data_IF_974845563869
#
_entry.id   IF_974845563869
#
_cell.length_a   1.000
_cell.length_b   1.000
_cell.length_c   1.000
_cell.angle_alpha   90.00
_cell.angle_beta   90.00
_cell.angle_gamma   90.00
#
_symmetry.space_group_name_H-M   'P 1'
#
loop_
_entity.id
_entity.type
_entity.pdbx_description
1 polymer ?
#
# COMPACT_ATOMS: atom_id res chain seq x y z
N UNK A 1 -11.91 0.79 8.34
CA UNK A 1 -10.74 0.29 9.05
C UNK A 1 -10.86 0.00 10.47
N UNK A 2 -11.00 -1.33 11.29
CA UNK A 2 -11.17 -1.69 12.46
C UNK A 2 -9.79 -2.29 12.86
N UNK A 3 -9.41 -1.69 13.64
CA UNK A 3 -8.37 -2.41 14.52
C UNK A 3 -8.56 -3.36 15.64
N UNK A 4 -7.80 -4.72 15.15
CA UNK A 4 -7.76 -5.71 16.21
C UNK A 4 -6.95 -5.80 17.12
N UNK A 5 -6.78 -6.11 18.05
CA UNK A 5 -5.71 -5.98 19.19
C UNK A 5 -5.46 -7.01 19.65
N UNK A 6 -6.73 -8.60 19.64
CA UNK A 6 -7.03 -9.23 20.13
C UNK A 6 -7.41 -10.55 19.18
N UNK A 7 -7.55 -11.64 18.89
CA UNK A 7 -8.27 -12.56 18.35
C UNK A 7 -10.02 -13.01 18.44
N UNK A 8 -9.82 -12.85 19.71
CA UNK A 8 -11.65 -11.91 20.15
C UNK A 8 -12.10 -10.91 19.66
N UNK A 9 -11.70 -9.54 19.50
CA UNK A 9 -11.89 -8.52 18.82
C UNK A 9 -12.22 -9.22 17.41
N UNK A 10 -11.52 -9.52 16.94
CA UNK A 10 -12.05 -10.01 15.18
C UNK A 10 -12.84 -10.61 15.03
N UNK A 11 -13.62 -11.45 16.20
CA UNK A 11 -14.80 -12.97 16.64
C UNK A 11 -15.72 -12.05 16.59
N UNK A 12 -15.80 -10.66 17.64
CA UNK A 12 -17.08 -10.14 17.53
C UNK A 12 -16.85 -9.31 16.21
N UNK A 13 -16.23 -8.16 15.62
CA UNK A 13 -16.25 -7.63 14.74
C UNK A 13 -16.54 -8.04 13.77
N UNK A 14 -16.46 -9.18 13.31
CA UNK A 14 -17.34 -10.30 12.42
C UNK A 14 -18.35 -10.84 12.75
N UNK A 15 -18.84 -10.74 13.79
CA UNK A 15 -20.35 -11.45 14.28
C UNK A 15 -20.99 -9.41 13.75
N UNK A 16 -20.62 -8.76 14.24
CA UNK A 16 -21.34 -7.62 13.82
C UNK A 16 -21.48 -7.32 12.71
N UNK A 17 -20.62 -7.55 11.82
CA UNK A 17 -20.79 -7.15 10.14
C UNK A 17 -21.66 -8.10 9.12
N UNK A 18 -21.70 -9.50 9.86
CA UNK A 18 -22.03 -10.57 9.18
C UNK A 18 -23.72 -10.34 9.58
N UNK A 19 -23.52 -9.92 10.78
CA UNK A 19 -25.49 -9.62 11.02
C UNK A 19 -26.03 -8.46 10.27
N UNK A 20 -25.37 -7.51 9.92
CA UNK A 20 -25.51 -6.61 8.51
C UNK A 20 -25.84 -7.22 7.12
N UNK A 21 -25.58 -8.20 6.96
CA UNK A 21 -25.99 -8.96 5.62
C UNK A 21 -24.73 -8.43 4.86
N UNK A 22 -23.57 -8.00 5.01
CA UNK A 22 -22.74 -7.84 3.88
C UNK A 22 -22.28 -8.88 3.57
N UNK A 23 -22.81 -9.57 2.23
CA UNK A 23 -22.19 -10.43 1.20
C UNK A 23 -20.47 -10.58 0.96
N UNK A 24 -20.25 -8.93 0.69
CA UNK A 24 -18.70 -9.11 0.40
C UNK A 24 -17.84 -9.52 1.15
N UNK A 25 -16.57 -10.22 0.59
CA UNK A 25 -15.30 -10.94 1.29
C UNK A 25 -14.36 -9.26 2.18
N UNK A 26 -14.56 -10.27 3.36
CA UNK A 26 -13.89 -8.64 3.97
C UNK A 26 -12.05 -9.46 4.23
N UNK A 27 -11.61 -8.00 4.03
CA UNK A 27 -9.94 -8.02 4.00
C UNK A 27 -9.50 -8.48 5.87
N UNK A 28 -8.66 -8.85 5.97
CA UNK A 28 -7.78 -9.07 7.35
C UNK A 28 -6.80 -9.09 7.13
N UNK A 29 -5.94 -8.17 7.62
CA UNK A 29 -4.60 -7.42 7.47
C UNK A 29 -4.02 -7.81 9.17
N UNK A 30 -2.45 -8.27 8.33
CA UNK A 30 -1.56 -7.93 9.77
C UNK A 30 -1.41 -6.06 9.78
N UNK A 31 -1.71 -5.37 10.47
CA UNK A 31 -1.48 -3.87 11.32
C UNK A 31 0.63 -4.30 11.29
N UNK A 32 0.82 -3.07 10.11
CA UNK A 32 1.83 -2.78 10.51
C UNK A 32 2.38 -1.62 10.93
N UNK A 33 2.93 -0.44 11.93
CA UNK A 33 3.34 0.72 12.00
C UNK A 33 4.77 1.23 11.24
N UNK A 34 4.62 1.55 10.25
CA UNK A 34 5.94 1.67 9.56
C UNK A 34 5.64 3.08 8.55
N UNK A 35 7.33 3.52 8.21
CA UNK A 35 7.29 4.53 7.52
C UNK A 35 6.09 3.81 5.86
N UNK A 36 5.01 5.07 5.41
CA UNK A 36 4.16 4.87 4.07
C UNK A 36 4.58 5.55 2.99
N UNK A 37 5.18 4.22 2.03
CA UNK A 37 5.76 4.93 0.63
C UNK A 37 4.45 4.89 -0.25
N UNK A 38 5.24 5.41 -1.65
CA UNK A 38 4.05 5.85 -3.02
C UNK A 38 5.11 5.63 -3.61
N UNK A 39 4.94 4.63 -4.98
CA UNK A 39 5.42 4.91 -6.14
C UNK A 39 4.34 5.22 -7.25
N UNK A 40 4.61 6.08 -7.99
CA UNK A 40 3.87 6.57 -9.68
C UNK A 40 4.74 5.55 -10.13
N UNK A 41 4.66 4.79 -11.33
CA UNK A 41 5.26 4.36 -11.93
C UNK A 41 4.59 3.95 -13.32
N UNK A 42 5.13 4.02 -14.75
CA UNK A 42 4.42 4.19 -15.75
C UNK A 42 5.18 2.73 -16.74
N UNK A 43 4.14 1.99 -17.26
CA UNK A 43 4.73 0.32 -17.49
C UNK A 43 4.46 0.76 -19.22
N UNK A 44 5.19 -0.34 -20.18
CA UNK A 44 4.44 -0.26 -21.34
C UNK A 44 4.76 -2.29 -21.93
N UNK A 45 4.97 -2.10 -20.73
CA UNK A 45 4.35 -4.11 -20.22
C UNK A 45 5.86 -5.01 -20.46
N UNK A 46 7.12 -4.08 -20.85
CA UNK A 46 8.44 -4.24 -21.43
C UNK A 46 8.93 -3.38 -20.00
N UNK A 47 9.25 -2.40 -19.92
CA UNK A 47 10.06 -1.40 -19.47
C UNK A 47 8.89 -1.14 -18.27
N UNK A 48 9.71 -0.11 -17.38
CA UNK A 48 8.87 0.00 -16.37
C UNK A 48 9.57 1.64 -16.15
N UNK A 49 8.99 2.99 -16.34
CA UNK A 49 9.68 4.10 -15.93
C UNK A 49 9.02 4.36 -14.55
N UNK A 50 9.97 4.59 -12.73
CA UNK A 50 9.66 5.23 -12.13
C UNK A 50 10.15 6.22 -11.90
N UNK A 51 9.50 7.49 -11.73
CA UNK A 51 10.17 8.84 -11.66
C UNK A 51 10.50 9.16 -10.04
N UNK A 52 10.08 8.50 -9.53
CA UNK A 52 10.92 8.72 -7.97
C UNK A 52 9.89 7.83 -6.84
N UNK A 53 10.25 7.88 -5.52
CA UNK A 53 9.60 7.71 -4.63
C UNK A 53 8.66 8.62 -3.70
N UNK A 54 7.70 8.21 -3.08
CA UNK A 54 7.06 9.53 -2.44
C UNK A 54 7.03 8.80 -1.06
N UNK A 55 6.87 9.63 0.26
CA UNK A 55 6.94 9.23 1.25
C UNK A 55 5.26 10.04 2.32
N UNK A 56 4.69 9.38 3.00
CA UNK A 56 3.49 10.28 3.34
C UNK A 56 4.20 10.27 4.59
N UNK A 57 3.48 11.83 5.05
CA UNK A 57 3.70 12.41 6.39
C UNK A 57 2.99 11.71 7.35
N UNK A 58 2.12 11.50 7.18
CA UNK A 58 0.13 10.83 7.70
C UNK A 58 0.97 9.18 8.45
N UNK A 59 0.95 8.92 9.70
CA UNK A 59 0.94 7.86 9.75
C UNK A 59 0.21 6.62 8.51
N UNK A 60 0.93 5.47 8.89
CA UNK A 60 0.01 4.24 8.43
C UNK A 60 -1.18 3.73 8.77
N UNK A 61 -2.23 3.88 7.30
CA UNK A 61 -3.73 3.87 7.91
C UNK A 61 -4.73 4.79 7.44
N UNK A 62 -3.82 5.76 6.79
CA UNK A 62 -4.46 7.24 6.59
C UNK A 62 -4.82 6.69 5.58
N UNK A 63 -6.16 7.19 4.43
CA UNK A 63 -6.54 6.81 3.18
C UNK A 63 -5.56 7.80 2.58
N UNK A 64 -4.95 7.59 1.62
CA UNK A 64 -4.42 8.13 0.93
C UNK A 64 -4.84 9.51 -0.51
N UNK A 65 -6.04 9.12 -0.38
CA UNK A 65 -7.10 10.50 -0.46
C UNK A 65 -6.89 11.64 0.51
N UNK A 66 -6.79 11.42 1.42
CA UNK A 66 -6.43 12.42 2.87
C UNK A 66 -5.12 12.41 3.50
N UNK A 67 -3.93 12.05 2.62
CA UNK A 67 -2.82 11.88 3.16
C UNK A 67 -2.19 13.11 2.39
N UNK A 68 -0.74 13.57 2.90
CA UNK A 68 0.07 14.40 2.19
C UNK A 68 1.02 13.91 2.14
N UNK A 69 1.86 13.51 0.71
CA UNK A 69 2.97 13.01 0.21
C UNK A 69 4.28 14.18 -0.08
N UNK A 70 5.40 13.68 0.52
CA UNK A 70 6.76 14.37 0.15
C UNK A 70 7.36 13.40 -1.22
N UNK A 71 7.98 14.27 -2.31
CA UNK A 71 9.11 14.12 -3.14
C UNK A 71 10.24 15.04 -2.97
N UNK A 72 11.70 14.51 -3.58
CA UNK A 72 11.64 12.53 -2.95
C UNK A 72 11.36 12.58 -1.74
N UNK A 73 10.94 10.70 -1.42
CA UNK A 73 11.06 10.58 -0.18
C UNK A 73 12.26 11.33 0.48
N UNK A 74 12.10 11.33 2.07
CA UNK A 74 13.19 11.53 2.75
C UNK A 74 13.81 11.16 3.85
N UNK A 75 13.15 9.86 4.68
CA UNK A 75 13.53 9.07 5.71
C UNK A 75 13.83 7.87 4.89
N UNK A 76 14.39 7.93 4.19
CA UNK A 76 14.65 6.12 2.91
C UNK A 76 16.26 6.35 2.25
N UNK A 77 16.76 5.33 3.17
CA UNK A 77 17.94 5.19 2.29
C UNK A 77 17.50 4.53 1.00
N UNK A 78 19.24 5.18 0.12
CA UNK A 78 19.43 4.58 -1.21
C UNK A 78 19.29 3.10 -1.08
N UNK A 79 19.47 1.98 -0.30
CA UNK A 79 19.15 1.29 -0.44
C UNK A 79 18.41 0.10 -0.32
N UNK A 80 16.80 0.87 0.18
CA UNK A 80 15.48 0.69 0.56
C UNK A 80 14.97 1.74 -0.73
N UNK A 81 15.24 2.47 -1.62
CA UNK A 81 14.86 3.05 -2.75
C UNK A 81 15.21 2.10 -3.65
N UNK A 82 16.55 1.58 -3.64
CA UNK A 82 16.72 0.20 -4.60
C UNK A 82 15.81 -0.94 -4.65
N UNK A 83 15.46 -1.40 -3.32
CA UNK A 83 14.52 -2.22 -3.61
C UNK A 83 13.30 -2.08 -4.07
N UNK A 84 12.66 -0.96 -3.16
CA UNK A 84 11.35 -0.54 -3.89
C UNK A 84 11.30 -0.64 -5.63
N UNK A 85 12.22 0.13 -6.35
CA UNK A 85 12.45 0.50 -7.58
C UNK A 85 12.50 -1.27 -8.10
N UNK A 86 12.59 -2.14 -7.30
CA UNK A 86 13.51 -3.73 -8.41
C UNK A 86 11.86 -3.98 -7.76
N UNK A 87 11.49 -3.93 -6.66
CA UNK A 87 9.75 -4.78 -6.07
C UNK A 87 8.56 -3.95 -7.12
N UNK A 88 8.84 -3.07 -7.48
CA UNK A 88 7.52 -2.02 -8.21
C UNK A 88 7.77 -2.27 -9.34
N UNK A 89 9.14 -2.46 -9.99
CA UNK A 89 9.53 -3.04 -12.00
C UNK A 89 8.98 -4.58 -11.87
N UNK A 90 9.31 -5.38 -11.03
CA UNK A 90 9.31 -6.85 -11.25
C UNK A 90 7.46 -7.11 -10.85
N UNK A 91 6.64 -6.38 -10.46
CA UNK A 91 5.45 -6.18 -9.98
C UNK A 91 4.39 -6.08 -10.98
N UNK A 92 5.05 -4.61 -11.54
CA UNK A 92 3.92 -4.24 -12.47
C UNK A 92 4.74 -4.87 -14.17
N UNK A 93 5.68 -5.83 -14.42
CA UNK A 93 5.85 -6.48 -15.67
C UNK A 93 5.28 -7.66 -15.22
N UNK A 94 4.91 -8.32 -13.96
CA UNK A 94 4.65 -9.87 -13.29
C UNK A 94 2.98 -9.45 -13.26
N UNK A 95 2.49 -8.27 -13.33
CA UNK A 95 0.71 -8.07 -13.75
C UNK A 95 0.86 -7.67 -15.09
N UNK A 96 1.62 -7.67 -15.82
CA UNK A 96 1.74 -7.13 -17.40
C UNK A 96 0.82 -5.72 -17.70
N UNK A 97 0.95 -4.65 -16.56
CA UNK A 97 0.46 -2.90 -16.98
C UNK A 97 1.11 -2.45 -17.97
N UNK A 98 0.44 -1.96 -18.91
CA UNK A 98 0.27 -0.94 -19.39
C UNK A 98 -0.19 0.32 -18.91
N UNK A 99 0.58 1.23 -18.94
CA UNK A 99 0.16 2.65 -18.45
C UNK A 99 0.44 2.79 -17.30
N UNK A 100 -0.18 3.31 -16.35
CA UNK A 100 0.19 4.33 -15.11
C UNK A 100 -0.22 3.09 -13.84
N UNK A 101 0.63 2.96 -12.95
CA UNK A 101 0.45 2.03 -11.74
C UNK A 101 1.05 2.90 -10.85
N UNK A 102 -0.10 2.77 -9.69
CA UNK A 102 0.11 3.20 -8.56
C UNK A 102 0.58 2.02 -7.26
N UNK A 103 1.40 2.35 -6.77
CA UNK A 103 1.81 0.79 -5.58
C UNK A 103 2.43 1.52 -3.92
N UNK A 104 1.75 1.12 -3.22
CA UNK A 104 1.79 1.48 -1.78
C UNK A 104 2.64 0.65 -1.14
N UNK A 105 3.69 1.07 -0.10
CA UNK A 105 4.78 0.23 0.91
C UNK A 105 3.86 0.78 1.93
#
# INVERSE_FOLDING_TARGET
>A
MIIAFQPEDVREYMAIILAQGIENPILIDQYLMGTELEVDAISDGTHVLIPGVMEHIERAGIHSGDSIAVYPAWNVDDEMLERIVDCSTRLALSLKVQGLVNIQY
#
